data_IF_383168008659
#
_entry.id   IF_383168008659
#
_cell.length_a   1.000
_cell.length_b   1.000
_cell.length_c   1.000
_cell.angle_alpha   90.00
_cell.angle_beta   90.00
_cell.angle_gamma   90.00
#
_symmetry.space_group_name_H-M   'P 1'
#
loop_
_entity.id
_entity.type
_entity.pdbx_description
1 polymer ?
#
# COMPACT_ATOMS: atom_id res chain seq x y z
N UNK A 1 27.49 1.62 -6.30
CA UNK A 1 25.71 2.15 -6.83
C UNK A 1 25.68 0.41 -7.98
N UNK A 2 26.13 0.10 -8.43
CA UNK A 2 25.94 -0.94 -9.29
C UNK A 2 24.74 -1.99 -9.10
N UNK A 3 25.53 -2.25 -7.61
CA UNK A 3 24.86 -3.58 -7.36
C UNK A 3 23.47 -3.29 -6.15
N UNK A 4 23.22 -1.77 -6.09
CA UNK A 4 22.21 -1.48 -5.39
C UNK A 4 20.77 -1.78 -6.18
N UNK A 5 20.76 -1.00 -7.32
CA UNK A 5 20.14 -1.38 -8.77
C UNK A 5 19.77 -2.86 -9.20
N UNK A 6 20.88 -3.46 -8.97
CA UNK A 6 20.67 -4.93 -9.48
C UNK A 6 19.66 -5.49 -8.77
N UNK A 7 20.08 -5.29 -7.65
CA UNK A 7 19.70 -6.38 -6.28
C UNK A 7 17.85 -5.49 -6.05
N UNK A 8 17.68 -4.17 -6.34
CA UNK A 8 16.34 -3.89 -6.34
C UNK A 8 15.82 -4.00 -7.52
N UNK A 9 15.98 -4.34 -8.54
CA UNK A 9 15.23 -4.66 -10.10
C UNK A 9 15.14 -6.44 -9.41
N UNK A 10 16.03 -6.88 -9.07
CA UNK A 10 15.30 -8.67 -8.59
C UNK A 10 14.42 -8.66 -8.20
N UNK A 11 14.55 -7.85 -6.80
CA UNK A 11 13.35 -8.51 -5.61
C UNK A 11 12.30 -7.63 -6.87
N UNK A 12 11.91 -6.29 -7.25
CA UNK A 12 10.95 -6.13 -7.62
C UNK A 12 10.32 -7.01 -8.92
N UNK A 13 10.84 -7.55 -9.63
CA UNK A 13 10.79 -8.21 -10.95
C UNK A 13 9.93 -10.00 -9.78
N UNK A 14 10.47 -10.28 -9.03
CA UNK A 14 10.07 -11.49 -8.53
C UNK A 14 9.00 -10.83 -7.96
N UNK A 15 8.24 -9.91 -7.03
CA UNK A 15 7.21 -9.07 -6.71
C UNK A 15 5.89 -8.58 -7.70
N UNK A 16 6.34 -8.78 -8.69
CA UNK A 16 6.08 -7.66 -9.79
C UNK A 16 4.20 -8.30 -9.61
N UNK A 17 4.18 -9.89 -9.99
CA UNK A 17 2.72 -10.15 -10.08
C UNK A 17 1.55 -9.59 -8.74
N UNK A 18 1.90 -9.48 -7.86
CA UNK A 18 1.50 -9.14 -6.67
C UNK A 18 1.47 -7.70 -6.44
N UNK A 19 2.42 -7.17 -6.92
CA UNK A 19 1.83 -5.13 -6.99
C UNK A 19 0.98 -5.55 -8.10
N UNK A 20 0.97 -6.06 -8.81
CA UNK A 20 -0.35 -5.66 -10.03
C UNK A 20 -1.69 -6.34 -9.22
N UNK A 21 -1.53 -7.39 -8.81
CA UNK A 21 -3.10 -8.15 -7.54
C UNK A 21 -3.02 -6.69 -7.07
N UNK A 22 -2.49 -6.10 -6.10
CA UNK A 22 -3.13 -5.50 -5.04
C UNK A 22 -3.60 -4.14 -6.18
N UNK A 23 -2.66 -3.90 -6.56
CA UNK A 23 -3.45 -2.22 -7.75
C UNK A 23 -4.76 -2.82 -7.95
N UNK A 24 -5.06 -3.81 -8.57
CA UNK A 24 -6.25 -4.34 -9.18
C UNK A 24 -7.24 -4.55 -8.36
N UNK A 25 -7.06 -5.06 -6.95
CA UNK A 25 -7.60 -5.29 -5.66
C UNK A 25 -8.12 -3.42 -4.96
N UNK A 26 -7.16 -2.71 -4.95
CA UNK A 26 -7.44 -1.62 -4.44
C UNK A 26 -8.22 -1.21 -5.75
N UNK A 27 -8.15 -1.02 -6.85
CA UNK A 27 -8.87 -0.07 -7.87
C UNK A 27 -10.55 -0.15 -7.96
N UNK A 28 -10.26 -1.87 -7.50
CA UNK A 28 -11.59 -2.60 -7.61
C UNK A 28 -12.66 -2.18 -6.58
N UNK A 29 -11.91 -2.00 -5.09
CA UNK A 29 -12.54 -1.75 -4.04
C UNK A 29 -12.81 -0.47 -3.71
N UNK A 30 -12.02 0.23 -5.09
CA UNK A 30 -12.67 1.88 -4.78
C UNK A 30 -13.88 1.70 -5.89
N UNK A 31 -13.54 1.16 -7.07
CA UNK A 31 -14.63 1.58 -7.97
C UNK A 31 -16.46 0.65 -7.51
N UNK A 32 -16.29 -0.17 -6.62
CA UNK A 32 -17.29 -0.89 -6.52
C UNK A 32 -17.83 0.04 -5.16
N UNK A 33 -17.23 0.81 -4.47
CA UNK A 33 -17.29 1.76 -3.18
C UNK A 33 -17.39 0.72 -1.97
N UNK A 34 -16.39 -0.48 -2.09
CA UNK A 34 -16.92 -1.49 -1.22
C UNK A 34 -16.20 -1.29 0.21
N UNK A 35 -16.96 -1.50 1.09
CA UNK A 35 -16.85 -0.90 2.90
C UNK A 35 -15.59 -2.07 3.10
N UNK A 36 -14.09 -1.47 4.30
CA UNK A 36 -13.60 -2.35 4.07
C UNK A 36 -13.83 -3.28 5.13
N UNK A 37 -13.81 -4.71 4.83
CA UNK A 37 -14.00 -5.74 6.13
C UNK A 37 -14.46 -5.65 7.64
N UNK A 38 -13.04 -4.64 7.99
CA UNK A 38 -12.98 -4.22 9.22
C UNK A 38 -14.36 -3.50 9.67
N UNK A 39 -14.49 -2.19 8.64
CA UNK A 39 -15.79 -1.18 8.44
C UNK A 39 -17.10 -2.09 8.89
N UNK A 40 -17.50 -3.38 7.99
CA UNK A 40 -18.37 -3.71 7.92
C UNK A 40 -18.85 -4.58 9.32
N UNK A 41 -17.59 -5.31 10.36
CA UNK A 41 -17.67 -5.87 11.60
C UNK A 41 -17.89 -4.52 11.80
N UNK A 42 -17.53 -3.57 12.51
CA UNK A 42 -17.67 -2.33 13.33
C UNK A 42 -18.79 -1.27 13.27
N UNK A 43 -19.23 -1.65 12.18
CA UNK A 43 -20.71 -0.90 11.88
C UNK A 43 -21.69 -0.97 12.86
N UNK A 44 -22.06 -1.90 12.98
CA UNK A 44 -22.77 -2.06 14.31
C UNK A 44 -23.03 -1.44 15.23
N UNK A 45 -21.30 -1.45 15.72
CA UNK A 45 -20.79 -0.70 17.05
C UNK A 45 -21.17 0.53 17.02
N UNK A 46 -21.23 1.72 15.79
CA UNK A 46 -20.83 2.72 15.82
C UNK A 46 -19.53 3.31 15.70
N UNK A 47 -18.58 2.57 15.22
CA UNK A 47 -17.60 2.73 15.42
C UNK A 47 -16.48 2.81 14.16
N UNK A 48 -16.14 3.66 13.96
CA UNK A 48 -15.15 3.52 12.86
C UNK A 48 -13.51 3.07 12.82
N UNK A 49 -13.06 2.15 12.08
CA UNK A 49 -11.64 1.38 12.11
C UNK A 49 -11.12 2.52 11.62
N UNK A 50 -9.88 2.67 12.47
CA UNK A 50 -8.74 3.93 12.03
C UNK A 50 -8.68 3.52 10.67
N UNK A 51 -8.12 2.30 9.72
CA UNK A 51 -7.96 2.15 8.41
C UNK A 51 -9.57 2.71 7.26
N UNK A 52 -10.06 2.71 7.86
CA UNK A 52 -11.59 3.36 7.22
C UNK A 52 -11.19 4.25 6.33
N UNK A 53 -11.69 4.01 5.36
CA UNK A 53 -11.37 5.61 4.28
C UNK A 53 -9.71 5.26 3.31
N UNK A 54 -8.59 4.70 4.26
CA UNK A 54 -7.38 4.64 4.01
C UNK A 54 -7.51 4.53 2.48
N UNK A 55 -8.20 3.16 1.80
CA UNK A 55 -8.46 2.81 0.17
C UNK A 55 -8.92 3.92 -0.67
N UNK A 56 -9.28 4.66 -0.43
CA UNK A 56 -9.86 5.95 -0.89
C UNK A 56 -8.99 7.47 -0.73
N UNK A 57 -8.12 7.59 0.49
CA UNK A 57 -7.07 8.35 0.14
C UNK A 57 -5.78 8.16 -0.11
N UNK A 58 -5.72 6.77 -0.06
CA UNK A 58 -4.77 6.04 -1.32
C UNK A 58 -5.17 6.66 -2.84
N UNK A 59 -6.06 6.12 -3.55
CA UNK A 59 -6.50 6.67 -4.52
C UNK A 59 -6.33 7.92 -5.05
N UNK A 60 -6.76 9.07 -3.58
CA UNK A 60 -6.65 9.94 -4.13
C UNK A 60 -5.03 10.80 -4.26
N UNK A 61 -4.45 9.83 -3.42
CA UNK A 61 -3.48 10.54 -3.41
C UNK A 61 -2.31 9.98 -5.05
N UNK A 62 -3.10 9.30 -5.61
CA UNK A 62 -2.68 8.37 -6.99
C UNK A 62 -2.92 9.29 -7.79
N UNK A 63 -4.00 10.16 -7.80
CA UNK A 63 -4.43 11.26 -8.11
C UNK A 63 -3.64 12.73 -7.91
N UNK A 64 -2.30 12.37 -7.14
CA UNK A 64 -2.11 13.89 -6.67
C UNK A 64 -3.18 15.08 -6.02
N UNK A 65 -3.98 14.18 -5.45
CA UNK A 65 -4.56 15.00 -4.68
C UNK A 65 -4.82 15.05 -3.23
N UNK A 66 -3.48 15.84 -3.01
CA UNK A 66 -3.05 15.84 -1.40
C UNK A 66 -4.33 15.87 -0.47
N UNK A 67 -4.71 17.39 -0.68
CA UNK A 67 -5.78 17.98 0.33
C UNK A 67 -6.62 16.49 0.13
N UNK A 68 -7.55 16.17 -0.20
CA UNK A 68 -8.61 15.55 -1.23
C UNK A 68 -8.43 13.81 0.38
N UNK A 69 -7.09 13.71 0.13
CA UNK A 69 -6.19 12.62 0.98
C UNK A 69 -6.05 12.55 2.03
N UNK A 70 -5.94 13.61 2.95
CA UNK A 70 -6.25 14.21 4.10
C UNK A 70 -7.01 14.51 4.97
N UNK A 71 -7.96 14.75 3.80
CA UNK A 71 -9.53 14.57 4.75
C UNK A 71 -10.26 13.31 4.44
N UNK A 72 -10.31 11.93 4.10
CA UNK A 72 -10.08 11.04 3.81
C UNK A 72 -9.72 9.86 5.31
N UNK A 73 -8.23 10.43 5.10
CA UNK A 73 -7.71 9.64 6.12
C UNK A 73 -6.26 9.89 6.35
N UNK A 74 -5.99 10.84 7.28
CA UNK A 74 -4.38 11.25 7.28
C UNK A 74 -3.18 10.52 7.46
N UNK A 75 -3.66 8.97 8.40
CA UNK A 75 -2.87 8.02 8.41
C UNK A 75 -2.47 7.60 6.45
N UNK A 76 -3.12 8.11 5.64
CA UNK A 76 -2.06 7.49 4.53
C UNK A 76 -1.15 7.78 4.01
N UNK A 77 -0.23 8.92 4.97
CA UNK A 77 0.75 9.75 4.53
C UNK A 77 2.40 8.99 5.27
N UNK A 78 1.68 9.33 6.62
CA UNK A 78 2.94 7.92 7.42
C UNK A 78 2.67 6.63 6.95
N UNK A 79 1.84 6.26 6.44
CA UNK A 79 1.97 5.04 5.66
C UNK A 79 2.43 4.70 4.16
N UNK A 80 2.28 5.77 3.38
CA UNK A 80 2.61 5.87 2.29
C UNK A 80 4.60 6.07 2.39
N UNK A 81 5.01 6.75 3.44
CA UNK A 81 6.03 7.16 3.76
C UNK A 81 6.81 5.59 4.31
N UNK A 82 5.68 4.72 4.93
CA UNK A 82 6.45 3.54 5.40
C UNK A 82 6.70 2.40 4.41
N UNK A 83 5.68 2.20 3.11
CA UNK A 83 5.68 1.97 2.32
C UNK A 83 6.76 2.22 1.61
N UNK A 84 6.98 3.13 1.02
CA UNK A 84 8.13 4.04 0.38
C UNK A 84 9.68 3.27 1.08
N UNK A 85 9.81 3.95 2.35
CA UNK A 85 10.85 3.32 3.19
C UNK A 85 11.13 1.27 2.37
N UNK A 86 9.89 0.50 2.94
CA UNK A 86 10.47 -0.77 2.94
C UNK A 86 10.38 -0.90 1.22
N UNK A 87 9.64 -0.21 0.45
CA UNK A 87 10.17 -0.76 -1.04
C UNK A 87 11.70 -0.37 -1.75
N UNK A 88 12.04 0.40 -1.52
CA UNK A 88 13.44 0.99 -1.32
C UNK A 88 14.74 0.93 -0.60
N UNK A 89 14.33 0.39 0.63
CA UNK A 89 15.69 0.29 1.27
C UNK A 89 15.42 -1.55 2.16
N UNK A 90 14.43 -1.84 2.14
CA UNK A 90 14.18 -3.28 2.22
C UNK A 90 15.04 -3.95 1.39
N UNK A 91 15.20 -3.53 0.22
CA UNK A 91 16.07 -4.43 -0.68
C UNK A 91 17.42 -4.68 -0.60
N UNK A 92 17.73 -3.42 0.07
CA UNK A 92 19.37 -3.56 0.17
C UNK A 92 19.56 -4.32 1.30
N UNK A 93 18.81 -4.06 2.80
CA UNK A 93 19.29 -5.35 3.94
C UNK A 93 18.57 -6.80 3.30
N UNK A 94 17.81 -6.88 2.67
CA UNK A 94 18.05 -8.20 2.35
C UNK A 94 18.57 -9.07 1.95
N UNK A 95 19.98 -9.51 2.71
CA UNK A 95 20.82 -10.26 2.01
C UNK A 95 20.60 -11.85 2.47
N UNK A 96 20.63 -12.73 1.51
CA UNK A 96 20.67 -13.88 0.89
C UNK A 96 19.82 -14.64 1.62
N UNK A 97 19.32 -15.10 2.51
CA UNK A 97 18.25 -15.78 2.69
C UNK A 97 16.89 -16.36 2.05
N UNK A 98 16.34 -15.18 1.05
CA UNK A 98 15.17 -15.49 0.52
C UNK A 98 15.54 -16.19 -0.99
N UNK A 99 16.92 -16.37 -0.88
CA UNK A 99 17.46 -17.25 -2.13
C UNK A 99 17.75 -18.74 -2.16
N UNK A 100 17.97 -19.17 -1.02
CA UNK A 100 17.37 -20.78 -1.05
C UNK A 100 16.08 -20.74 0.02
N UNK A 101 14.93 -21.02 -0.81
CA UNK A 101 13.32 -22.29 -0.34
C UNK A 101 13.36 -21.91 -1.62
#
# INVERSE_FOLDING_TARGET
>A
MKNYFTRLRAYHQRFFRLYLLVLMAIYGVYLLHLPTPLNLILKPFGLKGWSAGLTRASVRLLHLDWQGAWDYNPLIYPLVVYILTYFFLFPIFSDKKIIEK
#
